data_IF_943801939955
#
_entry.id   IF_943801939955
#
_cell.length_a   1.000
_cell.length_b   1.000
_cell.length_c   1.000
_cell.angle_alpha   90.00
_cell.angle_beta   90.00
_cell.angle_gamma   90.00
#
_symmetry.space_group_name_H-M   'P 1'
#
loop_
_entity.id
_entity.type
_entity.pdbx_description
1 polymer ?
#
# COMPACT_ATOMS: atom_id res chain seq x y z
N UNK A 1 28.86 11.10 -1.31
CA UNK A 1 28.17 10.02 -0.20
C UNK A 1 28.47 8.85 -0.48
N UNK A 2 29.45 8.26 0.06
CA UNK A 2 30.29 6.89 -0.46
C UNK A 2 29.19 5.87 -0.44
N UNK A 3 28.72 5.54 -0.69
CA UNK A 3 27.85 4.03 -0.97
C UNK A 3 28.43 2.81 0.14
N UNK A 4 29.72 3.11 0.33
CA UNK A 4 30.22 1.95 1.46
C UNK A 4 30.74 1.93 2.28
N UNK A 5 29.80 3.48 3.33
CA UNK A 5 30.28 3.33 4.44
C UNK A 5 28.43 2.80 5.53
N UNK A 6 28.28 2.41 6.12
CA UNK A 6 27.29 1.90 6.69
C UNK A 6 26.64 3.01 7.10
N UNK A 7 25.14 2.80 6.95
CA UNK A 7 24.40 4.38 7.37
C UNK A 7 24.17 4.21 9.16
N UNK A 8 24.88 5.23 9.22
CA UNK A 8 24.67 5.53 11.08
C UNK A 8 23.31 5.58 11.16
N UNK A 9 23.04 5.16 12.47
CA UNK A 9 21.97 4.84 13.08
C UNK A 9 20.87 6.40 12.93
N UNK A 10 21.56 7.53 12.96
CA UNK A 10 20.62 8.63 13.01
C UNK A 10 19.72 9.10 10.86
N UNK A 11 21.00 8.30 10.41
CA UNK A 11 20.49 8.39 9.11
C UNK A 11 19.34 7.64 8.55
N UNK A 12 19.43 6.06 9.50
CA UNK A 12 18.51 5.19 8.89
C UNK A 12 17.04 6.03 9.47
N UNK A 13 17.51 6.37 11.22
CA UNK A 13 16.04 7.10 11.10
C UNK A 13 15.64 8.26 10.54
N UNK A 14 16.31 9.18 9.93
CA UNK A 14 15.98 9.88 8.81
C UNK A 14 15.25 9.46 7.85
N UNK A 15 15.48 8.22 6.90
CA UNK A 15 15.12 7.84 5.86
C UNK A 15 13.62 6.71 6.10
N UNK A 16 13.49 6.01 7.47
CA UNK A 16 12.21 5.46 7.52
C UNK A 16 11.33 6.46 8.31
N UNK A 17 11.77 7.88 8.66
CA UNK A 17 10.52 9.08 8.80
C UNK A 17 9.99 9.62 7.14
N UNK A 18 10.70 9.31 6.28
CA UNK A 18 11.11 10.25 4.67
C UNK A 18 9.89 9.06 4.26
N UNK A 19 10.26 7.93 4.30
CA UNK A 19 9.56 6.48 3.49
C UNK A 19 8.47 6.09 4.30
N UNK A 20 8.20 6.75 5.88
CA UNK A 20 6.67 6.33 7.00
C UNK A 20 5.81 7.73 6.48
N UNK A 21 6.47 8.81 5.69
CA UNK A 21 5.80 10.26 5.10
C UNK A 21 5.48 10.03 3.53
N UNK A 22 6.31 9.34 3.17
CA UNK A 22 5.98 8.85 1.63
C UNK A 22 5.13 7.73 1.08
N UNK A 23 4.72 6.98 2.18
CA UNK A 23 3.75 6.05 2.29
C UNK A 23 2.19 6.30 2.49
N UNK A 24 1.99 7.49 3.18
CA UNK A 24 0.82 8.14 2.91
C UNK A 24 0.07 8.88 1.91
N UNK A 25 1.19 8.77 0.47
CA UNK A 25 0.96 8.87 -0.60
C UNK A 25 0.23 8.11 -1.15
N UNK A 26 -0.72 7.17 -0.59
CA UNK A 26 -1.37 5.95 -1.26
C UNK A 26 -0.17 4.91 -1.49
N UNK A 27 1.01 4.77 -1.07
CA UNK A 27 1.93 3.83 -1.00
C UNK A 27 1.95 2.68 -0.21
N UNK A 28 0.72 1.70 0.10
CA UNK A 28 1.01 0.99 1.19
C UNK A 28 2.21 -0.01 1.18
N UNK A 29 2.70 -0.09 0.00
CA UNK A 29 3.98 -1.26 -0.60
C UNK A 29 4.96 -0.50 -0.05
N UNK A 30 5.35 0.68 0.02
CA UNK A 30 6.34 0.99 0.53
C UNK A 30 6.73 1.37 1.89
N UNK A 31 5.61 1.15 2.89
CA UNK A 31 5.13 0.66 4.54
C UNK A 31 5.62 -0.50 4.32
N UNK A 32 5.73 -1.70 4.17
CA UNK A 32 5.47 -2.94 3.90
C UNK A 32 7.29 -3.40 3.47
N UNK A 33 8.27 -2.46 2.57
CA UNK A 33 9.30 -2.49 2.38
C UNK A 33 10.27 -2.15 3.22
N UNK A 34 9.80 -1.04 3.66
CA UNK A 34 10.12 -0.29 4.95
C UNK A 34 10.39 -1.18 6.20
N UNK A 35 9.46 -1.82 6.42
CA UNK A 35 9.12 -2.78 7.69
C UNK A 35 9.72 -4.04 7.76
N UNK A 36 10.45 -4.49 6.74
CA UNK A 36 10.83 -5.53 6.04
C UNK A 36 12.29 -5.09 6.33
N UNK A 37 12.83 -3.99 6.11
CA UNK A 37 14.32 -3.19 5.64
C UNK A 37 14.81 -3.21 7.37
N UNK A 38 14.22 -2.40 8.14
CA UNK A 38 14.48 -2.20 9.16
C UNK A 38 13.73 -3.53 10.44
N UNK A 39 13.24 -4.48 9.71
CA UNK A 39 13.10 -5.50 11.23
C UNK A 39 13.82 -6.12 11.88
N UNK A 40 14.89 -6.14 11.32
CA UNK A 40 16.44 -6.91 12.43
C UNK A 40 16.91 -5.50 13.17
N UNK A 41 16.58 -4.27 13.29
CA UNK A 41 16.98 -3.09 13.91
C UNK A 41 16.51 -3.07 15.59
N UNK A 42 17.34 -2.88 16.38
CA UNK A 42 17.90 -3.36 17.31
C UNK A 42 17.13 -1.67 18.38
N UNK A 43 17.01 -0.68 17.24
CA UNK A 43 17.00 0.24 17.83
C UNK A 43 15.60 0.82 18.10
N UNK A 44 15.05 1.37 19.36
CA UNK A 44 13.35 1.38 19.73
C UNK A 44 13.02 1.91 19.23
N UNK A 45 13.49 3.54 18.59
CA UNK A 45 12.66 4.76 18.10
C UNK A 45 12.33 3.66 16.81
N UNK A 46 13.32 3.24 16.00
CA UNK A 46 13.10 2.57 14.62
C UNK A 46 11.84 1.61 14.92
N UNK A 47 12.28 0.75 15.70
CA UNK A 47 11.18 -0.03 15.91
C UNK A 47 9.64 0.35 16.15
N UNK A 48 9.40 1.85 16.45
CA UNK A 48 8.16 2.21 16.67
C UNK A 48 7.78 2.51 15.29
N UNK A 49 8.57 2.93 14.21
CA UNK A 49 8.69 3.31 13.07
C UNK A 49 8.02 2.25 12.24
N UNK A 50 8.77 0.89 12.31
CA UNK A 50 8.24 -0.06 12.20
C UNK A 50 6.64 -1.00 12.16
N UNK A 51 6.73 -0.96 13.27
CA UNK A 51 5.24 -1.02 13.75
C UNK A 51 3.71 -0.24 13.29
N UNK A 52 4.65 1.03 13.33
CA UNK A 52 3.54 2.13 12.95
C UNK A 52 3.26 1.60 11.28
N UNK A 53 4.15 1.97 10.49
CA UNK A 53 4.20 1.05 9.14
C UNK A 53 3.43 0.26 8.81
N UNK A 54 3.54 -1.00 9.36
CA UNK A 54 2.68 -2.25 9.04
C UNK A 54 1.03 -1.73 9.71
N UNK A 55 1.04 -1.33 11.09
CA UNK A 55 0.06 -1.20 11.06
C UNK A 55 -0.91 -0.24 10.00
N UNK A 56 -0.29 0.72 9.29
CA UNK A 56 -0.40 1.74 8.26
C UNK A 56 -0.91 1.14 7.11
N UNK A 57 -0.27 0.28 6.66
CA UNK A 57 -0.17 -1.01 5.35
C UNK A 57 -1.09 -1.82 5.75
N UNK A 58 -2.14 -2.73 6.84
CA UNK A 58 -3.09 -3.09 6.94
C UNK A 58 -4.20 -2.96 6.89
N UNK A 59 -4.35 -1.59 7.68
CA UNK A 59 -5.63 -0.58 7.42
C UNK A 59 -5.28 -0.03 5.99
N UNK A 60 -4.40 0.63 5.17
CA UNK A 60 -4.61 0.51 3.87
C UNK A 60 -5.22 -0.63 3.09
N UNK A 61 -4.49 -1.62 3.40
CA UNK A 61 -4.91 -3.17 2.30
C UNK A 61 -6.17 -3.15 2.81
N UNK A 62 -6.84 -2.97 4.43
CA UNK A 62 -8.27 -3.48 4.73
C UNK A 62 -8.85 -2.51 3.97
N UNK A 63 -8.70 -1.12 4.01
CA UNK A 63 -9.52 -0.25 2.86
C UNK A 63 -9.44 -0.47 1.56
N UNK A 64 -8.41 -0.79 0.97
CA UNK A 64 -8.58 -1.47 -0.84
C UNK A 64 -9.28 -2.58 -0.88
N UNK A 65 -8.97 -3.36 0.16
CA UNK A 65 -9.87 -4.81 -0.25
C UNK A 65 -11.24 -4.77 -0.10
N UNK A 66 -11.51 -3.97 0.88
CA UNK A 66 -13.08 -3.71 1.26
C UNK A 66 -13.80 -3.03 -0.18
N UNK A 67 -12.97 -1.45 -0.39
CA UNK A 67 -13.36 -1.07 -1.54
C UNK A 67 -13.84 -2.09 -2.55
N UNK A 68 -12.74 -2.96 -2.78
CA UNK A 68 -12.55 -3.94 -4.41
C UNK A 68 -13.62 -4.90 -4.11
N UNK A 69 -14.32 -5.41 -2.77
CA UNK A 69 -15.16 -6.32 -2.63
C UNK A 69 -16.53 -5.27 -2.92
N UNK A 70 -16.79 -4.21 -2.90
CA UNK A 70 -17.98 -3.74 -3.18
C UNK A 70 -17.76 -3.01 -4.53
N UNK A 71 -16.52 -2.72 -5.02
CA UNK A 71 -16.61 -2.38 -6.36
C UNK A 71 -17.25 -4.26 -7.40
N UNK A 72 -16.28 -5.29 -7.50
CA UNK A 72 -16.95 -6.07 -7.86
C UNK A 72 -18.30 -7.09 -7.61
N UNK A 73 -18.66 -6.76 -6.04
CA UNK A 73 -19.90 -7.65 -5.51
C UNK A 73 -21.20 -6.39 -6.17
N UNK A 74 -20.70 -4.72 -6.69
CA UNK A 74 -22.25 -3.99 -6.87
C UNK A 74 -21.33 -3.85 -8.58
N UNK A 75 -20.45 -4.05 -9.41
CA UNK A 75 -20.42 -3.75 -10.35
C UNK A 75 -21.05 -3.96 -11.90
N UNK A 76 -21.82 -5.44 -11.31
CA UNK A 76 -23.24 -5.96 -12.26
C UNK A 76 -24.55 -4.81 -11.66
N UNK A 77 -23.98 -4.33 -10.86
CA UNK A 77 -25.78 -3.67 -10.18
C UNK A 77 -25.43 -2.15 -11.20
N UNK A 78 -24.09 -1.41 -11.27
CA UNK A 78 -23.78 -0.37 -11.23
C UNK A 78 -23.65 0.19 -13.55
N UNK A 79 -24.27 -0.91 -14.17
CA UNK A 79 -24.12 -0.67 -15.46
C UNK A 79 -23.44 0.02 -16.24
N UNK A 80 -23.44 1.04 -16.76
CA UNK A 80 -22.76 2.08 -17.44
C UNK A 80 -21.72 2.70 -16.42
N UNK A 81 -22.08 3.20 -15.23
CA UNK A 81 -21.10 3.96 -14.42
C UNK A 81 -19.70 2.79 -13.89
N UNK A 82 -20.58 1.19 -13.85
CA UNK A 82 -19.12 0.40 -13.69
C UNK A 82 -18.68 0.13 -14.60
N UNK A 83 -19.33 0.43 -15.75
CA UNK A 83 -18.15 0.34 -17.68
C UNK A 83 -17.48 1.40 -17.51
N UNK A 84 -17.36 2.40 -17.42
CA UNK A 84 -16.88 3.85 -17.31
C UNK A 84 -15.64 3.56 -16.18
N UNK A 85 -15.79 2.81 -14.97
CA UNK A 85 -14.37 2.80 -14.39
C UNK A 85 -13.77 1.64 -13.99
N UNK A 86 -14.32 0.12 -14.78
CA UNK A 86 -13.99 -0.76 -15.05
C UNK A 86 -12.64 -0.53 -16.83
N UNK A 87 -11.34 -0.76 -16.40
CA UNK A 87 -10.34 -0.41 -17.23
C UNK A 87 -10.26 -2.06 -18.17
N UNK A 88 -10.65 -3.29 -17.39
CA UNK A 88 -10.86 -4.54 -17.95
C UNK A 88 -12.23 -5.34 -17.84
N UNK A 89 -13.08 -5.11 -18.67
CA UNK A 89 -14.43 -5.35 -19.29
C UNK A 89 -13.84 -6.82 -19.88
N UNK A 90 -14.45 -8.17 -19.22
CA UNK A 90 -14.23 -9.63 -19.53
C UNK A 90 -15.04 -9.57 -20.48
N UNK A 91 -14.38 -10.26 -21.75
CA UNK A 91 -15.39 -10.45 -23.37
C UNK A 91 -16.43 -12.05 -22.36
N UNK A 92 -17.70 -11.58 -22.68
CA UNK A 92 -18.62 -12.94 -22.20
C UNK A 92 -19.63 -12.42 -21.28
N UNK A 93 -19.74 -10.93 -21.00
CA UNK A 93 -21.08 -10.84 -20.17
C UNK A 93 -22.43 -10.97 -21.51
N UNK A 94 -23.29 -11.72 -20.59
CA UNK A 94 -24.02 -11.94 -21.85
C UNK A 94 -25.54 -10.53 -21.69
N UNK A 95 -25.05 -9.60 -21.11
CA UNK A 95 -26.04 -8.89 -21.45
C UNK A 95 -25.95 -7.54 -22.60
N UNK A 96 -25.10 -7.72 -23.76
CA UNK A 96 -25.08 -7.53 -24.47
C UNK A 96 -25.46 -8.24 -26.15
N UNK A 97 -25.13 -9.82 -25.68
CA UNK A 97 -26.06 -10.22 -26.76
C UNK A 97 -27.24 -10.35 -27.15
N UNK A 98 -28.38 -9.20 -26.98
CA UNK A 98 -30.04 -8.77 -27.46
C UNK A 98 -29.86 -7.61 -27.93
#
# INVERSE_FOLDING_TARGET
MDPSTPLTEEQKIKVAKKMYIAGFFFLPWLWFCLAIYFRKEKNEILQKYVKKAYFGFFVFTFFLLTWMAVFLSQRDRWGVKGDNLSVNIPYGDSNYDS
#
